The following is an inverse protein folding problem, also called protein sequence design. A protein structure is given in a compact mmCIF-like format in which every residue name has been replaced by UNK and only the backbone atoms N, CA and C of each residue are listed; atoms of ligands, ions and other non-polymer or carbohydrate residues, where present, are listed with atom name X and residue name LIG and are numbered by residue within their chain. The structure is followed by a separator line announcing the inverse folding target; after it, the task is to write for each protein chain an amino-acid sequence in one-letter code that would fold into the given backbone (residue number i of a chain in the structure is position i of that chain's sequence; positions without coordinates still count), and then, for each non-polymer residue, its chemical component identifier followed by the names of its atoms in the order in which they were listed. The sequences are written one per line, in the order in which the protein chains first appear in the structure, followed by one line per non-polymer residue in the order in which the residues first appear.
data_IF_807202661986
#
_entry.id   IF_807202661986
#
_cell.length_a   1.000
_cell.length_b   1.000
_cell.length_c   1.000
_cell.angle_alpha   90.00
_cell.angle_beta   90.00
_cell.angle_gamma   90.00
#
_symmetry.space_group_name_H-M   'P 1'
#
loop_
_entity.id
_entity.type
_entity.pdbx_description
1 polymer ?
#
# COMPACT_ATOMS: atom_id res chain seq x y z
N UNK A 1 -23.39 -4.67 -8.24
CA UNK A 1 -22.01 -4.35 -7.71
C UNK A 1 -22.50 -4.89 -6.07
N UNK A 2 -23.86 -4.75 -5.16
CA UNK A 2 -23.89 -4.94 -3.48
C UNK A 2 -23.95 -6.22 -3.51
N UNK A 3 -24.81 -6.69 -4.55
CA UNK A 3 -25.10 -8.61 -4.80
C UNK A 3 -23.21 -8.95 -4.20
N UNK A 4 -22.63 -8.76 -5.17
CA UNK A 4 -21.41 -9.23 -5.75
C UNK A 4 -20.16 -9.22 -4.10
N UNK A 5 -20.31 -8.06 -3.76
CA UNK A 5 -19.83 -7.34 -2.59
C UNK A 5 -20.26 -8.53 -1.33
N UNK A 6 -21.94 -8.83 -0.78
CA UNK A 6 -22.31 -9.77 -0.30
C UNK A 6 -22.25 -11.19 -0.01
N UNK A 7 -21.92 -11.26 -1.74
CA UNK A 7 -20.92 -12.62 -1.67
C UNK A 7 -19.93 -12.99 -1.31
N UNK A 8 -19.00 -12.01 -1.67
CA UNK A 8 -17.58 -11.83 -1.31
C UNK A 8 -17.63 -12.08 0.28
N UNK A 9 -18.31 -11.00 1.24
CA UNK A 9 -18.32 -11.27 2.61
C UNK A 9 -18.56 -12.98 3.20
N UNK A 10 -19.81 -13.55 2.31
CA UNK A 10 -20.38 -15.05 2.55
C UNK A 10 -19.10 -16.01 2.49
N UNK A 11 -17.42 -15.52 1.30
CA UNK A 11 -16.94 -16.23 1.25
C UNK A 11 -17.31 -17.53 -0.02
N UNK A 12 -18.36 -16.60 -0.54
CA UNK A 12 -19.34 -17.33 -1.59
C UNK A 12 -18.15 -16.50 -3.02
N UNK A 13 -17.83 -17.03 -3.33
CA UNK A 13 -16.26 -17.00 -4.44
C UNK A 13 -16.61 -16.31 -5.42
N UNK A 14 -16.96 -17.43 -6.08
CA UNK A 14 -17.41 -17.85 -7.21
C UNK A 14 -18.57 -16.74 -7.95
N UNK A 15 -19.47 -16.80 -6.51
CA UNK A 15 -20.84 -15.92 -7.29
C UNK A 15 -20.44 -14.47 -6.95
N UNK A 16 -19.84 -14.08 -6.52
CA UNK A 16 -19.01 -12.58 -6.45
C UNK A 16 -18.36 -12.33 -7.77
N UNK A 17 -17.66 -13.35 -8.29
CA UNK A 17 -16.87 -12.73 -9.58
C UNK A 17 -17.87 -13.27 -10.82
N UNK A 18 -18.50 -14.36 -11.23
CA UNK A 18 -19.54 -14.44 -12.16
C UNK A 18 -20.57 -12.90 -12.07
N UNK A 19 -20.94 -12.02 -10.63
CA UNK A 19 -21.57 -10.83 -10.68
C UNK A 19 -21.02 -9.77 -11.48
N UNK A 20 -19.56 -10.11 -10.80
CA UNK A 20 -18.63 -8.45 -11.51
C UNK A 20 -18.33 -8.84 -12.64
N UNK A 21 -18.45 -9.88 -13.66
CA UNK A 21 -18.11 -10.09 -14.56
C UNK A 21 -19.28 -9.53 -15.50
N UNK A 22 -20.87 -10.01 -15.03
CA UNK A 22 -21.51 -9.36 -15.60
C UNK A 22 -21.95 -7.66 -15.43
N UNK A 23 -21.13 -7.38 -14.71
CA UNK A 23 -21.49 -6.08 -14.39
C UNK A 23 -20.25 -5.51 -15.21
N UNK A 24 -18.63 -5.89 -15.64
CA UNK A 24 -18.04 -5.72 -16.94
C UNK A 24 -18.32 -5.42 -17.80
N UNK A 25 -19.71 -6.92 -18.57
CA UNK A 25 -19.98 -7.23 -19.50
C UNK A 25 -20.60 -5.79 -20.04
N UNK A 26 -21.43 -4.72 -18.73
CA UNK A 26 -21.93 -4.03 -19.13
C UNK A 26 -21.34 -2.72 -18.88
N UNK A 27 -20.40 -2.21 -18.63
CA UNK A 27 -19.49 -1.31 -18.32
C UNK A 27 -18.39 -0.93 -19.61
N UNK A 28 -18.86 0.58 -19.66
CA UNK A 28 -18.96 0.74 -20.58
C UNK A 28 -17.47 2.34 -20.79
N UNK A 29 -17.40 2.54 -19.67
CA UNK A 29 -16.55 3.67 -19.70
C UNK A 29 -14.93 3.44 -18.48
N UNK A 30 -13.86 3.87 -18.86
CA UNK A 30 -12.41 3.59 -18.14
C UNK A 30 -13.22 3.63 -16.73
N UNK A 31 -13.42 3.99 -16.36
CA UNK A 31 -14.06 4.43 -15.06
C UNK A 31 -14.53 3.16 -14.22
N UNK A 32 -16.02 2.80 -14.78
CA UNK A 32 -16.44 1.58 -14.53
C UNK A 32 -15.70 0.02 -14.83
N UNK A 33 -15.01 0.08 -16.07
CA UNK A 33 -13.53 -0.98 -16.25
C UNK A 33 -13.03 -1.40 -15.15
N UNK A 34 -12.12 -0.12 -15.04
CA UNK A 34 -11.12 -0.26 -13.51
C UNK A 34 -12.10 -0.42 -12.42
N UNK A 35 -13.39 0.24 -12.36
CA UNK A 35 -14.15 -0.21 -10.78
C UNK A 35 -14.09 -1.35 -10.47
N UNK A 36 -14.51 -2.05 -11.41
CA UNK A 36 -15.08 -3.60 -11.31
C UNK A 36 -13.68 -4.42 -11.58
N UNK A 37 -12.67 -3.96 -11.86
CA UNK A 37 -11.64 -4.98 -12.26
C UNK A 37 -11.13 -5.21 -10.61
N UNK A 38 -11.34 -3.79 -10.09
CA UNK A 38 -10.34 -3.86 -8.80
C UNK A 38 -11.62 -4.12 -7.83
N UNK A 39 -12.26 -4.80 -7.87
CA UNK A 39 -13.54 -5.39 -6.47
C UNK A 39 -13.25 -6.57 -7.20
N UNK A 40 -13.15 -7.38 -8.42
CA UNK A 40 -12.31 -8.68 -8.75
C UNK A 40 -11.30 -9.09 -7.99
N UNK A 41 -10.02 -7.85 -7.97
CA UNK A 41 -8.58 -8.25 -7.80
C UNK A 41 -9.02 -8.51 -5.93
N UNK A 42 -10.23 -7.33 -4.99
CA UNK A 42 -9.78 -7.80 -3.68
C UNK A 42 -10.79 -8.88 -3.66
N UNK A 43 -11.69 -9.45 -4.35
CA UNK A 43 -12.26 -10.86 -4.58
C UNK A 43 -11.46 -12.23 -4.42
N UNK A 44 -10.77 -12.08 -5.81
CA UNK A 44 -8.89 -13.01 -5.91
C UNK A 44 -8.20 -12.53 -3.90
N UNK A 45 -7.95 -11.92 -3.71
CA UNK A 45 -7.31 -11.61 -2.85
C UNK A 45 -7.79 -11.87 -1.30
N UNK A 46 -9.05 -11.35 -1.40
CA UNK A 46 -9.74 -12.29 -0.05
C UNK A 46 -10.10 -13.92 -0.18
N UNK A 47 -9.88 -14.62 -1.24
CA UNK A 47 -9.45 -16.26 -1.34
C UNK A 47 -8.05 -16.60 -0.93
N UNK A 48 -7.03 -15.85 -0.87
CA UNK A 48 -5.61 -15.78 -1.26
C UNK A 48 -4.93 -16.29 -2.00
N UNK A 49 -6.41 -15.83 -3.32
CA UNK A 49 -5.38 -16.00 -4.95
C UNK A 49 -4.66 -14.67 -5.21
N UNK A 50 -3.17 -14.74 -4.49
CA UNK A 50 -2.58 -13.34 -4.63
C UNK A 50 -2.26 -13.11 -5.79
N UNK A 51 -1.85 -13.99 -6.72
CA UNK A 51 -1.15 -13.54 -8.31
C UNK A 51 -2.03 -13.22 -9.03
N UNK A 52 -3.64 -13.79 -8.81
CA UNK A 52 -4.62 -13.62 -9.88
C UNK A 52 -4.90 -12.18 -9.78
N UNK A 53 -5.18 -11.97 -8.20
CA UNK A 53 -5.09 -10.26 -8.06
C UNK A 53 -4.21 -9.28 -8.37
N UNK A 54 -2.72 -9.84 -8.20
CA UNK A 54 -1.68 -8.95 -9.10
C UNK A 54 -1.88 -8.69 -10.53
N UNK A 55 -2.21 -9.89 -11.43
CA UNK A 55 -2.87 -9.77 -12.76
C UNK A 55 -3.78 -9.19 -13.15
N UNK A 56 -5.02 -8.92 -12.46
CA UNK A 56 -6.32 -8.21 -12.19
C UNK A 56 -5.69 -6.60 -12.28
N UNK A 57 -4.93 -6.38 -11.15
CA UNK A 57 -4.41 -5.05 -10.90
C UNK A 57 -3.42 -4.62 -12.09
N UNK A 58 -2.27 -5.55 -12.78
CA UNK A 58 -1.80 -5.28 -13.85
C UNK A 58 -2.56 -4.87 -15.29
N UNK A 59 -3.61 -5.32 -15.25
CA UNK A 59 -4.59 -4.96 -16.49
C UNK A 59 -5.03 -3.75 -15.68
N UNK A 60 -5.51 -3.17 -14.98
CA UNK A 60 -6.11 -2.01 -14.29
C UNK A 60 -4.97 -0.72 -14.81
N UNK A 61 -4.07 -0.97 -14.53
CA UNK A 61 -2.44 0.22 -14.78
C UNK A 61 -2.34 -0.20 -16.32
N UNK A 62 -1.90 -1.13 -16.75
CA UNK A 62 -1.91 -1.21 -18.28
C UNK A 62 -3.12 -0.58 -19.28
N UNK A 63 -4.37 -0.73 -19.17
CA UNK A 63 -5.71 -0.46 -19.80
C UNK A 63 -6.12 1.04 -19.24
N UNK A 64 -6.02 1.64 -17.86
CA UNK A 64 -6.37 2.91 -17.33
C UNK A 64 -5.48 3.59 -16.80
N UNK A 65 -4.15 3.38 -17.11
CA UNK A 65 -3.37 4.23 -16.34
C UNK A 65 -3.53 5.50 -15.89
N UNK A 66 -4.41 6.45 -16.13
CA UNK A 66 -5.31 7.92 -16.20
C UNK A 66 -6.37 7.36 -15.20
N UNK A 67 -6.70 6.81 -14.88
CA UNK A 67 -7.61 6.89 -13.62
C UNK A 67 -7.25 6.79 -12.34
N UNK A 68 -8.11 7.64 -11.61
CA UNK A 68 -7.90 7.30 -9.96
C UNK A 68 -7.39 5.72 -9.67
N UNK A 69 -7.90 4.81 -10.02
CA UNK A 69 -7.58 3.79 -9.38
C UNK A 69 -6.27 3.05 -10.16
N UNK A 70 -5.53 3.50 -10.91
CA UNK A 70 -4.33 2.97 -11.79
C UNK A 70 -3.12 2.63 -10.54
N UNK A 71 -3.52 3.91 -9.49
CA UNK A 71 -2.40 4.70 -8.68
C UNK A 71 -2.77 3.82 -7.49
N UNK A 72 -4.26 3.73 -7.05
CA UNK A 72 -4.43 2.63 -6.17
C UNK A 72 -4.13 1.33 -6.27
N UNK A 73 -4.24 0.42 -7.74
CA UNK A 73 -3.84 -0.44 -7.97
C UNK A 73 -2.31 -0.61 -7.58
N UNK A 74 -1.79 0.34 -8.46
CA UNK A 74 0.25 0.12 -8.13
C UNK A 74 0.46 0.06 -6.47
N UNK A 75 0.12 0.55 -5.77
CA UNK A 75 -0.01 0.64 -4.30
C UNK A 75 -0.41 -0.66 -3.82
N UNK A 76 -2.16 -1.64 -4.18
CA UNK A 76 -2.43 -2.17 -3.46
C UNK A 76 -1.43 -3.62 -4.21
N UNK A 77 -1.09 -3.44 -5.13
CA UNK A 77 0.50 -4.37 -5.60
C UNK A 77 1.38 -4.65 -4.89
N UNK A 78 1.65 -3.24 -4.53
CA UNK A 78 2.87 -3.10 -3.64
C UNK A 78 2.74 -3.81 -1.86
N UNK A 79 1.69 -3.39 -1.68
CA UNK A 79 1.08 -3.98 -0.41
C UNK A 79 0.60 -5.86 -0.10
N UNK A 80 0.52 -6.25 -1.56
CA UNK A 80 0.59 -7.57 -1.99
C UNK A 80 1.77 -8.26 -1.45
N UNK A 81 3.05 -8.11 -2.28
CA UNK A 81 3.99 -8.73 -2.28
C UNK A 81 4.79 -8.08 -0.63
N UNK A 82 4.48 -7.09 -0.37
CA UNK A 82 5.02 -7.04 1.43
C UNK A 82 4.44 -7.58 1.85
N UNK A 83 3.02 -7.48 2.32
CA UNK A 83 2.02 -8.08 3.75
C UNK A 83 1.77 -9.48 3.48
N UNK A 84 1.56 -10.29 1.68
CA UNK A 84 0.66 -11.27 1.73
C UNK A 84 2.15 -12.09 1.25
N UNK A 85 2.80 -12.09 0.53
CA UNK A 85 3.53 -12.78 -0.73
C UNK A 85 4.78 -12.95 0.17
N UNK A 86 5.44 -11.15 0.96
CA UNK A 86 6.73 -11.53 1.29
C UNK A 86 7.99 -11.42 0.95
N UNK A 87 7.33 -10.92 -0.35
CA UNK A 87 8.36 -10.19 -1.54
C UNK A 87 8.69 -8.90 -1.05
N UNK A 88 10.13 -8.85 -0.66
CA UNK A 88 10.00 -7.36 -0.15
C UNK A 88 11.23 -6.45 -1.49
N UNK A 89 11.57 -7.02 -1.85
CA UNK A 89 12.07 -7.11 -3.21
C UNK A 89 11.38 -6.63 -3.97
N UNK A 90 10.47 -7.24 -4.56
CA UNK A 90 8.78 -6.60 -5.39
C UNK A 90 8.07 -5.62 -5.24
N UNK A 91 7.95 -5.44 -3.67
CA UNK A 91 6.87 -4.21 -3.32
C UNK A 91 7.72 -3.26 -3.16
N UNK A 92 8.70 -3.69 -2.84
CA UNK A 92 10.31 -1.76 -3.20
C UNK A 92 10.17 -1.96 -4.18
N UNK A 93 10.33 -2.16 -5.19
CA UNK A 93 10.24 -1.84 -7.03
C UNK A 93 8.58 -1.11 -7.40
N UNK A 94 7.46 -2.09 -6.86
CA UNK A 94 6.36 -1.92 -6.63
C UNK A 94 5.77 -0.38 -6.21
N UNK A 95 6.35 -0.11 -4.85
CA UNK A 95 6.33 1.28 -4.38
C UNK A 95 7.13 2.49 -4.98
N UNK A 96 7.90 2.10 -5.73
CA UNK A 96 8.98 3.33 -6.32
C UNK A 96 8.50 3.55 -7.25
N UNK A 97 7.46 2.58 -7.62
CA UNK A 97 6.44 2.88 -9.29
C UNK A 97 5.73 3.71 -8.92
N UNK A 98 5.41 4.26 -7.57
CA UNK A 98 4.17 4.81 -7.31
C UNK A 98 4.85 6.28 -7.25
N UNK A 99 6.28 6.69 -6.33
CA UNK A 99 7.36 7.87 -6.36
C UNK A 99 7.02 8.22 -7.89
N UNK A 100 7.27 7.66 -9.12
CA UNK A 100 7.58 8.10 -10.45
C UNK A 100 6.51 8.21 -11.54
N UNK A 101 5.58 7.19 -11.05
CA UNK A 101 4.76 7.20 -12.17
C UNK A 101 3.72 7.78 -11.94
N UNK A 102 3.37 8.39 -10.46
CA UNK A 102 2.18 9.40 -9.90
C UNK A 102 2.39 9.71 -8.89
N UNK A 103 3.17 10.67 -9.14
CA UNK A 103 4.07 12.11 -8.33
C UNK A 103 2.92 12.94 -8.01
N UNK A 104 1.85 12.84 -8.57
CA UNK A 104 0.83 13.86 -8.00
C UNK A 104 -0.10 13.20 -7.39
N UNK A 105 0.10 12.21 -6.96
CA UNK A 105 -0.99 11.16 -5.96
C UNK A 105 -0.76 11.40 -4.73
N UNK A 106 -1.78 11.50 -3.99
CA UNK A 106 -1.52 11.68 -2.26
C UNK A 106 -0.40 11.16 -1.44
N UNK A 107 -0.02 9.93 -2.17
CA UNK A 107 0.70 8.91 -1.23
C UNK A 107 1.88 9.51 -1.32
N UNK A 108 2.06 10.05 -2.36
CA UNK A 108 3.56 10.91 -2.82
C UNK A 108 3.64 12.71 -2.12
N UNK A 109 2.74 13.42 -1.96
CA UNK A 109 2.77 13.98 -1.47
C UNK A 109 2.75 14.08 0.04
N UNK A 110 2.96 12.73 0.63
CA UNK A 110 3.27 12.27 1.75
C UNK A 110 4.67 11.76 1.95
N UNK A 111 5.39 11.53 2.99
CA UNK A 111 6.39 10.37 2.80
C UNK A 111 6.16 8.82 3.23
N UNK A 112 4.54 8.01 2.87
CA UNK A 112 4.42 7.02 3.16
C UNK A 112 4.58 5.85 2.02
N UNK A 113 4.92 6.13 0.64
CA UNK A 113 5.72 5.10 -0.08
C UNK A 113 7.62 4.66 0.52
N UNK A 114 8.04 6.30 0.58
CA UNK A 114 9.39 6.20 1.38
C UNK A 114 9.74 4.78 2.38
N UNK A 115 8.36 5.10 3.88
CA UNK A 115 8.39 4.33 4.99
C UNK A 115 8.12 3.01 4.89
N UNK A 116 7.26 3.00 3.11
CA UNK A 116 6.86 1.35 3.26
C UNK A 116 8.15 0.77 2.64
N UNK A 117 8.79 1.50 1.71
CA UNK A 117 10.11 1.25 0.99
C UNK A 117 11.42 0.72 2.22
N UNK A 118 11.82 1.58 3.34
CA UNK A 118 12.37 2.04 4.64
C UNK A 118 11.90 0.72 4.89
N UNK A 119 10.92 -0.22 5.34
CA UNK A 119 10.31 -0.95 6.18
C UNK A 119 10.07 -2.37 5.35
N UNK A 120 10.60 -2.26 4.24
CA UNK A 120 10.78 -3.70 3.17
C UNK A 120 12.51 -3.71 3.33
N UNK A 121 13.08 -2.71 3.70
CA UNK A 121 14.37 -2.89 3.04
C UNK A 121 14.72 -3.38 4.99
N UNK A 122 14.10 -2.96 6.05
CA UNK A 122 14.51 -3.49 7.54
C UNK A 122 13.87 -5.21 7.52
N UNK A 123 12.59 -5.29 6.85
CA UNK A 123 12.46 -6.83 6.68
C UNK A 123 13.79 -7.80 5.72
N UNK A 124 14.00 -7.24 4.98
CA UNK A 124 15.28 -7.52 4.35
C UNK A 124 16.23 -7.98 5.38
N UNK A 125 16.56 -6.95 6.69
CA UNK A 125 17.65 -6.94 7.62
C UNK A 125 18.96 -5.76 6.55
N UNK A 126 18.49 -5.36 5.44
CA UNK A 126 18.95 -4.16 4.56
C UNK A 126 18.87 -2.95 5.73
N UNK A 127 20.00 -2.50 6.67
CA UNK A 127 19.70 -1.65 7.46
C UNK A 127 20.01 -0.51 6.84
N UNK A 128 21.42 -0.12 6.01
CA UNK A 128 22.05 0.94 5.74
C UNK A 128 20.86 1.64 4.19
N UNK A 129 20.70 0.84 3.30
CA UNK A 129 19.69 1.27 2.72
C UNK A 129 18.06 1.57 3.38
N UNK A 130 17.83 0.87 4.19
CA UNK A 130 16.40 1.62 5.07
C UNK A 130 16.74 2.88 5.61
N UNK A 131 18.00 3.60 6.47
CA UNK A 131 18.46 4.35 6.78
C UNK A 131 18.85 4.97 5.80
N UNK A 132 19.59 4.96 4.57
CA UNK A 132 19.19 5.94 3.04
C UNK A 132 17.86 6.76 2.97
N UNK A 133 16.89 6.00 3.03
CA UNK A 133 15.70 6.28 2.34
C UNK A 133 15.07 6.98 3.71
N UNK A 134 15.24 6.79 4.93
CA UNK A 134 14.99 7.79 5.96
C UNK A 134 15.91 9.23 5.69
N UNK A 135 16.84 9.36 5.58
CA UNK A 135 17.90 10.38 5.48
C UNK A 135 17.01 11.52 3.96
N UNK A 136 16.69 10.47 3.11
CA UNK A 136 16.33 10.95 2.15
C UNK A 136 14.27 11.58 2.37
N UNK A 137 13.78 10.95 3.56
CA UNK A 137 12.73 11.70 4.29
C UNK A 137 13.23 13.11 4.82
N UNK A 138 14.28 12.86 5.74
CA UNK A 138 14.69 14.44 6.67
C UNK A 138 14.96 15.40 5.39
N UNK A 139 16.06 14.89 4.36
CA UNK A 139 15.60 15.80 3.18
C UNK A 139 14.63 16.95 2.81
N UNK A 140 14.02 15.87 2.09
CA UNK A 140 12.36 15.68 0.92
C UNK A 140 11.53 16.56 1.95
N UNK A 141 11.33 16.35 3.65
CA UNK A 141 10.34 16.48 4.44
C UNK A 141 10.89 17.56 5.60
N UNK A 142 11.80 18.10 5.19
CA UNK A 142 12.64 19.17 6.28
C UNK A 142 11.27 20.09 6.76
N UNK A 143 11.52 20.32 8.36
CA UNK A 143 10.47 20.87 9.24
C UNK A 143 9.62 20.74 9.24
N UNK A 144 8.83 19.28 8.64
CA UNK A 144 7.99 18.71 9.26
C UNK A 144 7.80 18.05 10.24
N UNK A 145 6.78 16.82 10.82
CA UNK A 145 6.41 16.03 11.88
C UNK A 145 7.57 14.69 11.38
N UNK A 146 7.71 14.13 9.83
CA UNK A 146 8.04 13.31 9.14
C UNK A 146 9.56 13.38 9.40
N UNK A 147 10.58 14.51 9.67
CA UNK A 147 11.68 14.73 9.64
C UNK A 147 12.10 14.31 10.94
N UNK A 148 11.50 14.69 12.10
CA UNK A 148 11.38 14.26 13.42
C UNK A 148 11.34 12.59 13.52
N UNK A 149 9.96 12.14 12.90
CA UNK A 149 9.99 10.30 13.26
C UNK A 149 10.97 9.75 12.19
N UNK A 150 11.50 10.10 11.04
CA UNK A 150 12.58 9.66 10.41
C UNK A 150 13.92 9.49 11.50
N UNK A 151 14.48 10.82 11.93
CA UNK A 151 15.41 10.45 12.51
C UNK A 151 15.39 9.75 13.83
N UNK A 152 14.30 9.47 14.29
CA UNK A 152 14.16 8.28 15.31
C UNK A 152 14.23 7.14 14.78
N UNK A 153 13.21 7.02 13.96
CA UNK A 153 13.40 5.16 13.22
C UNK A 153 15.20 5.37 12.80
N UNK A 154 15.87 5.79 12.65
CA UNK A 154 17.34 5.67 12.53
C UNK A 154 18.14 5.61 13.24
N UNK A 155 17.55 6.20 14.53
CA UNK A 155 18.22 6.10 15.99
C UNK A 155 18.03 4.54 16.59
N UNK A 156 16.56 4.35 16.39
CA UNK A 156 15.62 3.24 16.53
C UNK A 156 16.69 1.84 16.08
N UNK A 157 16.90 1.63 14.48
CA UNK A 157 17.79 0.48 13.68
C UNK A 157 18.96 0.58 14.02
N UNK A 158 19.65 1.51 14.11
CA UNK A 158 21.06 1.82 14.73
C UNK A 158 21.13 1.06 16.18
N UNK A 159 20.27 1.43 17.30
CA UNK A 159 20.53 0.80 18.68
C UNK A 159 20.08 -0.43 18.32
N UNK A 160 19.24 -1.11 17.71
CA UNK A 160 18.94 -2.57 17.46
C UNK A 160 20.03 -3.19 16.76
N UNK A 161 20.51 -2.96 16.00
CA UNK A 161 22.18 -3.75 14.92
C UNK A 161 23.03 -3.51 16.30
N UNK A 162 23.11 -2.60 16.98
CA UNK A 162 24.25 -2.77 18.18
C UNK A 162 24.12 -4.06 18.78
N UNK A 163 22.65 -4.04 19.48
CA UNK A 163 22.34 -5.19 20.16
C UNK A 163 22.41 -6.13 19.28
N UNK A 164 22.41 -6.64 18.20
CA UNK A 164 22.81 -7.92 17.69
C UNK A 164 20.93 -8.44 17.40
N UNK A 165 20.23 -7.39 17.40
CA UNK A 165 18.74 -7.99 17.69
C UNK A 165 18.05 -7.65 16.09
N UNK A 166 17.10 -8.19 15.66
CA UNK A 166 16.32 -7.35 14.73
C UNK A 166 15.24 -6.23 14.89
N UNK A 167 15.11 -5.65 14.28
CA UNK A 167 14.43 -4.23 14.19
C UNK A 167 12.80 -5.17 14.56
N UNK A 168 12.03 -4.61 15.22
CA UNK A 168 10.44 -5.60 15.41
C UNK A 168 10.17 -4.10 14.67
N UNK A 169 8.86 -5.17 13.68
CA UNK A 169 8.03 -4.15 13.14
C UNK A 169 7.05 -3.41 13.63
N UNK A 170 7.12 -3.75 14.95
CA UNK A 170 6.00 -3.14 15.67
C UNK A 170 6.07 -1.92 16.97
N UNK A 171 7.28 -2.10 17.20
CA UNK A 171 8.03 -1.38 17.87
C UNK A 171 8.29 0.43 17.51
N UNK A 172 8.58 0.41 16.26
CA UNK A 172 8.34 1.25 15.61
C UNK A 172 7.22 2.01 15.58
N UNK A 173 6.46 1.54 15.16
CA UNK A 173 5.07 2.02 15.38
C UNK A 173 4.06 1.92 16.78
N UNK A 174 4.77 1.65 18.24
CA UNK A 174 4.34 1.94 19.49
C UNK A 174 5.27 2.91 19.85
N UNK A 175 6.56 2.93 19.41
CA UNK A 175 6.89 4.62 19.65
C UNK A 175 6.38 5.77 19.38
N UNK A 176 6.01 5.67 17.69
CA UNK A 176 5.64 6.31 17.21
C UNK A 176 3.79 7.10 18.08
N UNK A 177 3.31 6.26 18.30
CA UNK A 177 2.03 6.45 18.96
C UNK A 177 1.81 7.28 20.22
N UNK A 178 3.25 6.72 20.79
CA UNK A 178 3.46 7.68 22.49
C UNK A 178 4.20 8.53 21.70
N UNK A 179 4.78 9.34 21.32
CA UNK A 179 5.12 10.76 20.99
C UNK A 179 4.11 11.27 20.39
N UNK A 180 2.73 10.91 19.85
CA UNK A 180 1.59 11.41 19.51
C UNK A 180 1.52 11.86 17.86
N UNK A 181 2.55 11.08 17.23
CA UNK A 181 2.68 10.96 15.56
C UNK A 181 1.85 9.37 15.42
N UNK A 182 1.60 8.59 16.43
CA UNK A 182 0.61 7.46 15.72
C UNK A 182 -0.24 7.31 15.08
N UNK A 183 -1.25 8.15 15.32
CA UNK A 183 -2.49 8.33 15.09
C UNK A 183 -3.65 9.67 14.41
N UNK A 184 -2.63 10.21 13.77
CA UNK A 184 -2.94 11.68 12.87
C UNK A 184 -2.33 11.62 11.23
N UNK A 185 -1.93 10.46 10.79
CA UNK A 185 -1.49 10.87 9.53
C UNK A 185 -2.49 10.24 8.30
N UNK A 186 -2.62 9.14 8.16
CA UNK A 186 -3.37 8.42 7.09
C UNK A 186 -4.46 7.31 8.13
N UNK A 187 -5.87 7.53 8.87
CA UNK A 187 -6.31 6.45 8.66
C UNK A 187 -7.20 6.11 7.35
N UNK A 188 -6.54 5.38 6.37
CA UNK A 188 -7.36 4.79 5.21
C UNK A 188 -8.15 3.47 5.31
N UNK A 189 -9.55 4.35 5.90
CA UNK A 189 -10.69 3.26 5.57
C UNK A 189 -11.02 3.03 4.69
N UNK A 190 -10.90 1.52 3.59
CA UNK A 190 -11.97 1.41 2.55
C UNK A 190 -13.12 1.03 2.87
N UNK A 191 -14.18 2.04 2.75
CA UNK A 191 -15.33 2.49 2.97
C UNK A 191 -16.05 2.17 1.55
N UNK A 192 -17.00 1.27 0.76
CA UNK A 192 -17.63 1.01 -0.18
C UNK A 192 -16.84 1.06 -1.85
N UNK A 193 -15.51 0.89 -1.56
CA UNK A 193 -14.59 0.86 -2.44
C UNK A 193 -13.74 2.12 -2.41
N UNK A 194 -14.15 3.06 -1.69
CA UNK A 194 -13.31 4.32 -1.66
C UNK A 194 -11.97 4.13 -0.69
N UNK A 195 -11.22 4.81 -0.90
CA UNK A 195 -9.85 5.37 0.21
C UNK A 195 -10.62 5.93 0.87
N UNK A 196 -11.29 6.22 1.77
CA UNK A 196 -11.47 7.37 2.59
C UNK A 196 -10.28 7.79 3.85
N UNK A 197 -9.44 8.77 3.58
CA UNK A 197 -8.42 9.30 4.35
C UNK A 197 -9.24 10.22 5.38
N UNK A 198 -8.70 10.22 6.65
CA UNK A 198 -9.42 10.75 7.82
C UNK A 198 -7.77 11.28 8.21
N UNK A 199 -7.81 12.98 7.82
CA UNK A 199 -7.01 13.65 8.17
C UNK A 199 -7.78 14.46 9.44
N UNK A 200 -7.20 14.03 10.71
CA UNK A 200 -7.21 15.27 11.80
C UNK A 200 -6.05 16.13 11.92
#
# INVERSE_FOLDING_TARGET
MAIAKLYQRQKRYKESLETYKKYLDLASTPFEMSRGKTEIAHVYISQGEYYKGLKTLDEIIEEYPKTEFAADAQLLKANIYADKIKDYESAIKEYEKIIKEYPDNWMVKTPFALEQIASCYIQLKKYDEAIAIYEKIINDYSNTPFEKAAKLRIEFIKEYEKKGKPVPPEVIMKRMKEIGLGEGIINVEIKDGKTITNVK
#
